data_IF_624870442188
#
_entry.id   IF_624870442188
#
_cell.length_a   1.000
_cell.length_b   1.000
_cell.length_c   1.000
_cell.angle_alpha   90.00
_cell.angle_beta   90.00
_cell.angle_gamma   90.00
#
_symmetry.space_group_name_H-M   'P 1'
#
loop_
_entity.id
_entity.type
_entity.pdbx_description
1 polymer ?
#
# COMPACT_ATOMS: atom_id res chain seq x y z
N UNK A 1 -17.81 -25.57 15.90
CA UNK A 1 -16.36 -25.52 15.00
C UNK A 1 -15.55 -24.23 15.24
N UNK A 2 -14.84 -23.70 15.59
CA UNK A 2 -13.71 -22.63 15.42
C UNK A 2 -13.14 -23.04 13.89
N UNK A 3 -13.20 -21.70 13.71
CA UNK A 3 -13.00 -21.79 12.22
C UNK A 3 -11.20 -21.20 12.21
N UNK A 4 -10.47 -21.90 11.03
CA UNK A 4 -8.70 -22.19 11.08
C UNK A 4 -8.72 -21.84 9.83
N UNK A 5 -7.65 -20.73 9.88
CA UNK A 5 -6.95 -20.06 8.34
C UNK A 5 -5.73 -20.10 8.41
N UNK A 6 -5.41 -20.18 7.50
CA UNK A 6 -3.48 -20.37 6.98
C UNK A 6 -3.11 -18.74 6.81
N UNK A 7 -4.45 -18.55 5.69
CA UNK A 7 -3.76 -17.21 5.44
C UNK A 7 -4.86 -15.94 4.91
N UNK A 8 -5.05 -14.67 4.55
CA UNK A 8 -6.04 -14.02 4.31
C UNK A 8 -5.96 -13.55 2.68
N UNK A 9 -6.32 -13.17 1.85
CA UNK A 9 -7.09 -12.77 1.29
C UNK A 9 -6.75 -11.49 0.52
N UNK A 10 -5.91 -11.04 -0.62
CA UNK A 10 -6.13 -9.46 -0.86
C UNK A 10 -6.30 -9.62 -2.23
N UNK A 11 -7.45 -8.86 -2.75
CA UNK A 11 -7.43 -9.12 -4.40
C UNK A 11 -7.38 -7.60 -5.09
N UNK A 12 -6.65 -7.42 -6.11
CA UNK A 12 -6.55 -6.38 -6.89
C UNK A 12 -7.85 -6.48 -7.62
N UNK A 13 -8.42 -4.78 -7.04
CA UNK A 13 -9.60 -4.40 -7.91
C UNK A 13 -10.06 -5.18 -9.07
N UNK A 14 -9.36 -5.37 -10.00
CA UNK A 14 -9.62 -5.61 -11.47
C UNK A 14 -10.09 -7.08 -11.30
N UNK A 15 -9.76 -7.79 -10.76
CA UNK A 15 -9.74 -9.20 -10.43
C UNK A 15 -11.16 -9.56 -9.24
N UNK A 16 -11.29 -8.17 -8.53
CA UNK A 16 -12.54 -8.10 -7.70
C UNK A 16 -13.57 -7.76 -8.18
N UNK A 17 -13.40 -7.09 -9.13
CA UNK A 17 -14.62 -6.80 -9.48
C UNK A 17 -15.21 -7.06 -10.78
N UNK A 18 -14.20 -8.20 -11.00
CA UNK A 18 -14.89 -9.29 -12.35
C UNK A 18 -15.30 -10.73 -11.69
N UNK A 19 -14.69 -11.12 -10.65
CA UNK A 19 -15.75 -11.83 -9.48
C UNK A 19 -17.22 -11.91 -9.13
N UNK A 20 -17.23 -10.32 -8.55
CA UNK A 20 -18.44 -9.94 -7.85
C UNK A 20 -19.31 -10.04 -9.22
N UNK A 21 -19.68 -9.55 -10.37
CA UNK A 21 -20.14 -8.83 -11.40
C UNK A 21 -21.15 -10.30 -11.88
N UNK A 22 -22.49 -9.89 -11.90
CA UNK A 22 -22.98 -10.85 -12.47
C UNK A 22 -22.96 -11.09 -14.30
N UNK A 23 -23.23 -12.55 -14.29
CA UNK A 23 -22.43 -12.50 -15.36
C UNK A 23 -21.08 -13.51 -15.64
N UNK A 24 -20.28 -13.52 -14.64
CA UNK A 24 -18.81 -13.38 -14.03
C UNK A 24 -18.77 -14.79 -13.21
N UNK A 25 -19.68 -15.48 -12.50
CA UNK A 25 -20.10 -16.34 -11.61
C UNK A 25 -19.31 -17.60 -11.74
N UNK A 26 -19.35 -17.90 -12.62
CA UNK A 26 -18.19 -18.86 -13.56
C UNK A 26 -16.24 -18.86 -12.57
N UNK A 27 -16.53 -17.35 -13.26
CA UNK A 27 -15.00 -16.63 -12.65
C UNK A 27 -14.66 -16.86 -11.19
N UNK A 28 -15.55 -16.60 -10.54
CA UNK A 28 -15.37 -16.49 -8.97
C UNK A 28 -15.17 -18.24 -8.60
N UNK A 29 -16.51 -19.37 -8.94
CA UNK A 29 -16.03 -20.61 -8.96
C UNK A 29 -14.15 -21.03 -9.21
N UNK A 30 -14.26 -20.75 -10.13
CA UNK A 30 -13.01 -21.45 -10.94
C UNK A 30 -11.74 -20.80 -9.69
N UNK A 31 -11.81 -19.88 -9.69
CA UNK A 31 -10.99 -18.65 -8.72
C UNK A 31 -10.87 -19.58 -6.79
N UNK A 32 -12.02 -19.76 -6.84
CA UNK A 32 -11.49 -20.30 -5.28
C UNK A 32 -11.61 -22.00 -5.70
N UNK A 33 -12.12 -22.52 -6.64
CA UNK A 33 -11.77 -23.97 -6.40
C UNK A 33 -10.09 -23.91 -6.45
N UNK A 34 -9.50 -23.28 -7.74
CA UNK A 34 -7.83 -23.36 -8.17
C UNK A 34 -7.04 -23.06 -6.49
N UNK A 35 -7.52 -21.89 -6.03
CA UNK A 35 -7.20 -21.04 -4.66
C UNK A 35 -6.96 -22.14 -3.62
N UNK A 36 -8.37 -22.99 -3.51
CA UNK A 36 -8.57 -24.15 -2.52
C UNK A 36 -7.80 -25.17 -2.74
N UNK A 37 -7.43 -26.01 -4.54
CA UNK A 37 -6.88 -26.95 -4.47
C UNK A 37 -5.12 -26.24 -4.52
N UNK A 38 -5.17 -25.37 -3.99
CA UNK A 38 -3.25 -25.02 -4.21
C UNK A 38 -2.92 -24.79 -2.52
N UNK A 39 -3.94 -23.81 -1.99
CA UNK A 39 -3.60 -23.66 -0.69
C UNK A 39 -4.08 -24.06 0.52
N UNK A 40 -5.25 -25.50 0.46
CA UNK A 40 -5.89 -26.02 1.09
C UNK A 40 -5.95 -28.01 0.99
N UNK A 41 -4.96 -28.34 0.14
CA UNK A 41 -4.84 -29.78 -0.80
C UNK A 41 -5.27 -30.60 0.51
N UNK A 42 -5.01 -29.96 2.05
CA UNK A 42 -5.14 -31.37 3.24
C UNK A 42 -6.65 -31.09 3.72
N UNK A 43 -7.40 -30.27 3.56
CA UNK A 43 -8.36 -29.96 4.31
C UNK A 43 -8.26 -29.53 5.94
N UNK A 44 -7.19 -28.39 5.66
CA UNK A 44 -6.85 -27.90 7.28
C UNK A 44 -7.39 -26.84 7.92
N UNK A 45 -7.90 -25.98 6.69
CA UNK A 45 -8.62 -24.99 7.04
C UNK A 45 -9.92 -24.85 6.41
N UNK A 46 -10.83 -23.74 7.48
CA UNK A 46 -11.88 -24.19 7.18
C UNK A 46 -12.83 -22.59 6.35
N UNK A 47 -11.72 -21.47 5.97
CA UNK A 47 -12.19 -20.64 4.94
C UNK A 47 -10.84 -20.23 5.08
N UNK A 48 -11.51 -18.93 4.22
CA UNK A 48 -9.97 -17.36 3.86
C UNK A 48 -10.54 -16.14 4.55
N UNK A 49 -9.79 -15.55 4.97
CA UNK A 49 -9.98 -13.85 5.54
C UNK A 49 -9.65 -13.53 4.52
N UNK A 50 -10.49 -12.07 4.61
CA UNK A 50 -10.35 -10.69 3.59
C UNK A 50 -9.50 -9.68 4.32
N UNK A 51 -8.13 -9.45 3.76
CA UNK A 51 -7.04 -8.56 4.02
C UNK A 51 -8.01 -6.83 2.98
N UNK A 52 -8.12 -5.86 3.62
CA UNK A 52 -8.71 -4.97 3.02
C UNK A 52 -7.89 -3.53 3.72
N UNK A 53 -7.70 -2.95 2.50
CA UNK A 53 -7.27 -1.13 3.24
C UNK A 53 -8.62 -0.33 3.08
N UNK A 54 -8.44 0.93 4.12
CA UNK A 54 -9.40 1.80 3.37
C UNK A 54 -9.04 2.60 2.04
N UNK A 55 -8.15 2.48 1.59
CA UNK A 55 -7.87 2.63 -0.10
C UNK A 55 -8.52 1.26 -1.03
N UNK A 56 -8.21 0.15 -0.64
CA UNK A 56 -8.85 -0.84 -1.63
C UNK A 56 -10.72 -0.99 -1.43
N UNK A 57 -10.83 -0.78 -0.15
CA UNK A 57 -11.92 -0.31 -0.10
C UNK A 57 -13.06 1.02 -0.97
N UNK A 58 -12.44 1.99 -0.73
CA UNK A 58 -13.07 3.11 -2.16
C UNK A 58 -12.68 2.12 -3.54
N UNK A 59 -11.84 1.75 -3.61
CA UNK A 59 -11.93 1.20 -5.02
C UNK A 59 -12.97 -0.05 -5.35
N UNK A 60 -12.90 -0.37 -4.25
CA UNK A 60 -14.30 -1.68 -4.30
C UNK A 60 -15.84 -1.31 -4.49
N UNK A 61 -15.72 0.26 -4.02
CA UNK A 61 -16.85 1.07 -4.01
C UNK A 61 -16.88 1.39 -5.11
N UNK A 62 -15.90 1.31 -6.11
CA UNK A 62 -16.13 2.00 -7.48
C UNK A 62 -15.59 3.66 -7.43
N UNK A 63 -15.02 4.11 -6.57
CA UNK A 63 -14.59 5.18 -6.72
C UNK A 63 -12.92 5.57 -6.36
N UNK A 64 -12.25 6.83 -6.66
CA UNK A 64 -11.19 6.60 -6.48
C UNK A 64 -11.06 7.64 -5.57
N UNK A 65 -9.48 7.66 -4.86
CA UNK A 65 -9.23 8.53 -3.85
C UNK A 65 -9.39 10.04 -4.30
N UNK A 66 -10.54 10.81 -3.17
CA UNK A 66 -10.26 12.57 -3.95
C UNK A 66 -9.16 12.87 -3.65
N UNK A 67 -9.08 14.13 -4.53
CA UNK A 67 -8.06 15.08 -4.18
C UNK A 67 -8.28 15.97 -3.72
N UNK A 68 -7.22 16.60 -2.86
CA UNK A 68 -7.89 18.13 -2.21
C UNK A 68 -6.30 18.97 -2.51
N UNK A 69 -7.19 20.35 -2.42
CA UNK A 69 -5.68 21.30 -3.00
C UNK A 69 -5.59 21.76 -1.12
N UNK A 70 -4.67 22.20 -0.34
CA UNK A 70 -4.09 22.98 0.71
C UNK A 70 -3.08 23.89 -0.13
N UNK A 71 -3.51 24.89 0.36
CA UNK A 71 -2.39 25.99 0.26
C UNK A 71 -1.16 25.84 0.80
N UNK A 72 0.38 26.21 -0.43
CA UNK A 72 1.44 25.95 0.54
C UNK A 72 1.68 26.71 1.94
N UNK A 73 2.11 26.17 2.07
CA UNK A 73 2.36 26.41 3.85
C UNK A 73 4.29 27.18 3.97
N UNK A 74 3.52 28.77 3.93
CA UNK A 74 5.07 29.65 3.82
C UNK A 74 6.01 29.14 4.64
N UNK A 75 7.03 28.74 4.39
CA UNK A 75 8.36 28.56 5.40
C UNK A 75 8.40 29.65 6.39
N UNK A 76 8.38 29.27 7.42
CA UNK A 76 8.77 30.24 8.38
C UNK A 76 10.27 29.77 8.43
N UNK A 77 10.95 30.73 8.86
CA UNK A 77 12.72 30.56 8.32
C UNK A 77 13.52 30.27 9.36
N UNK A 78 12.73 29.74 10.65
CA UNK A 78 13.14 29.00 11.44
C UNK A 78 12.92 27.77 12.12
N UNK A 79 13.51 26.70 11.77
CA UNK A 79 14.10 25.65 12.68
C UNK A 79 13.24 24.72 12.99
N UNK A 80 11.85 23.81 12.03
CA UNK A 80 11.79 22.45 12.69
C UNK A 80 10.30 21.81 11.47
N UNK A 81 10.99 22.11 10.31
CA UNK A 81 9.85 22.09 9.29
C UNK A 81 9.20 20.47 9.00
N UNK A 82 10.58 19.51 9.65
CA UNK A 82 9.52 18.41 9.26
C UNK A 82 8.47 17.93 9.99
N UNK A 83 8.44 18.08 11.59
CA UNK A 83 6.83 17.14 11.92
C UNK A 83 6.14 18.42 12.11
N UNK A 84 6.39 19.25 12.50
CA UNK A 84 5.61 20.63 13.05
C UNK A 84 4.62 20.89 11.30
N UNK A 85 5.45 20.71 10.24
CA UNK A 85 5.00 21.37 9.11
C UNK A 85 3.94 20.10 8.84
N UNK A 86 3.96 19.20 8.51
CA UNK A 86 3.88 17.78 8.03
C UNK A 86 2.18 17.73 9.52
N UNK A 87 2.41 18.19 10.54
CA UNK A 87 1.20 18.05 11.55
C UNK A 87 -0.04 19.25 11.18
N UNK A 88 0.48 20.32 10.27
CA UNK A 88 -0.23 21.05 9.98
C UNK A 88 -1.07 20.69 8.74
N UNK A 89 -0.08 20.44 7.71
CA UNK A 89 -0.52 19.99 6.07
C UNK A 89 -1.48 18.41 6.90
N UNK A 90 -1.72 17.35 7.48
CA UNK A 90 -1.83 16.55 8.38
C UNK A 90 -3.38 17.28 8.46
N UNK A 91 -4.03 17.94 9.67
CA UNK A 91 -4.70 18.77 9.65
C UNK A 91 -5.73 19.16 8.92
N UNK A 92 -4.80 20.20 8.26
CA UNK A 92 -5.41 20.66 7.33
C UNK A 92 -6.14 20.03 6.36
N UNK A 93 -5.62 18.82 6.14
CA UNK A 93 -6.17 17.49 5.06
C UNK A 93 -7.08 17.09 5.95
N UNK A 94 -6.62 16.73 6.60
CA UNK A 94 -8.28 15.49 7.64
C UNK A 94 -9.14 17.14 7.53
N UNK A 95 -9.53 18.33 8.02
CA UNK A 95 -10.73 19.00 8.29
C UNK A 95 -11.43 19.00 6.68
N UNK A 96 -10.27 19.10 5.16
CA UNK A 96 -11.20 18.85 4.07
C UNK A 96 -12.01 18.03 3.96
N UNK A 97 -11.00 16.75 4.21
CA UNK A 97 -11.90 15.27 3.89
C UNK A 97 -13.28 14.99 4.81
N UNK A 98 -12.61 16.23 5.96
CA UNK A 98 -13.72 15.54 6.84
C UNK A 98 -15.51 16.27 6.45
N UNK A 99 -14.96 16.91 5.55
CA UNK A 99 -16.49 17.56 5.05
C UNK A 99 -16.65 17.30 3.07
N UNK A 100 -16.04 16.57 3.08
CA UNK A 100 -16.05 16.02 1.56
C UNK A 100 -16.97 14.97 1.81
N UNK A 101 -18.02 15.25 0.67
CA UNK A 101 -19.06 14.42 0.06
C UNK A 101 -18.86 13.30 0.41
N UNK A 102 -17.31 12.80 -1.28
CA UNK A 102 -17.48 11.78 -1.41
C UNK A 102 -16.49 10.30 -0.76
N UNK A 103 -16.61 11.13 0.56
CA UNK A 103 -15.88 10.07 1.74
C UNK A 103 -16.85 10.50 3.05
N UNK A 104 -17.83 10.71 2.77
CA UNK A 104 -18.98 10.82 4.03
C UNK A 104 -19.65 9.25 3.80
N UNK A 105 -20.16 9.08 5.44
CA UNK A 105 -21.05 7.53 5.58
C UNK A 105 -22.25 7.59 4.15
N UNK A 106 -22.63 8.64 4.41
CA UNK A 106 -23.81 8.55 3.46
C UNK A 106 -23.43 7.94 2.26
N UNK A 107 -22.54 8.88 1.35
CA UNK A 107 -21.97 8.35 0.11
C UNK A 107 -21.47 7.17 -0.08
N UNK A 108 -20.73 6.65 0.90
CA UNK A 108 -20.26 5.38 0.92
C UNK A 108 -21.19 4.30 1.06
N UNK A 109 -21.98 4.23 2.06
CA UNK A 109 -23.09 3.46 1.91
C UNK A 109 -24.15 3.60 0.73
N UNK A 110 -24.49 4.57 0.27
CA UNK A 110 -25.08 4.65 -1.27
C UNK A 110 -24.36 3.96 -2.44
N UNK A 111 -23.01 3.98 -2.43
CA UNK A 111 -22.48 3.36 -3.55
C UNK A 111 -22.57 1.73 -3.04
N UNK A 112 -22.23 1.71 -1.85
CA UNK A 112 -22.47 0.05 -1.46
C UNK A 112 -23.32 -0.34 -2.22
N UNK A 113 -24.41 0.18 -1.42
CA UNK A 113 -26.04 -0.13 -2.08
C UNK A 113 -26.55 -0.44 -3.57
N UNK A 114 -25.57 0.17 -4.56
CA UNK A 114 -25.67 0.45 -5.65
C UNK A 114 -24.55 -1.05 -6.11
N UNK A 115 -23.91 -0.92 -5.63
CA UNK A 115 -22.96 -1.99 -6.15
C UNK A 115 -23.21 -3.46 -5.91
N UNK A 116 -24.48 -3.50 -5.08
CA UNK A 116 -25.48 -4.76 -4.38
C UNK A 116 -26.32 -4.95 -5.07
N UNK A 117 -26.34 -4.39 -6.21
CA UNK A 117 -27.65 -4.67 -7.40
C UNK A 117 -26.88 -5.27 -8.54
N UNK A 118 -25.61 -5.33 -9.23
CA UNK A 118 -24.59 -5.82 -9.91
C UNK A 118 -24.27 -6.76 -9.37
N UNK A 119 -24.33 -7.70 -8.23
CA UNK A 119 -23.44 -8.78 -7.32
C UNK A 119 -24.23 -9.86 -7.83
N UNK A 120 -23.54 -10.86 -8.40
CA UNK A 120 -24.08 -12.43 -8.45
C UNK A 120 -24.29 -12.90 -6.93
N UNK A 121 -25.25 -13.77 -7.24
CA UNK A 121 -25.89 -14.20 -5.68
C UNK A 121 -24.26 -15.41 -5.25
N UNK A 122 -23.39 -16.06 -6.30
CA UNK A 122 -22.43 -17.02 -5.77
C UNK A 122 -20.85 -15.23 -4.99
N UNK A 123 -21.46 -15.00 -5.54
CA UNK A 123 -20.03 -13.62 -4.96
C UNK A 123 -20.86 -12.92 -3.68
N UNK A 124 -21.71 -12.88 -3.72
CA UNK A 124 -22.51 -11.69 -2.43
C UNK A 124 -21.91 -12.15 -0.78
N UNK A 125 -21.95 -13.39 -0.84
CA UNK A 125 -20.94 -13.58 0.78
C UNK A 125 -19.55 -13.34 0.91
N UNK A 126 -18.72 -13.21 -0.36
CA UNK A 126 -17.45 -12.44 -0.19
C UNK A 126 -17.34 -11.29 -0.07
N UNK A 127 -18.15 -10.56 -1.03
CA UNK A 127 -18.32 -9.19 -1.13
C UNK A 127 -19.65 -8.61 0.53
N UNK A 128 -20.11 -9.46 0.56
CA UNK A 128 -20.28 -8.97 1.89
C UNK A 128 -19.52 -9.20 3.14
N UNK A 129 -18.28 -9.78 3.65
CA UNK A 129 -17.42 -10.31 4.28
C UNK A 129 -16.38 -9.46 3.69
N UNK A 130 -16.00 -8.97 2.84
CA UNK A 130 -15.01 -7.61 2.21
C UNK A 130 -15.26 -6.34 2.42
N UNK A 131 -16.54 -5.84 2.06
CA UNK A 131 -17.11 -4.69 1.46
C UNK A 131 -18.26 -4.27 2.83
N UNK A 132 -19.26 -4.72 2.54
CA UNK A 132 -20.42 -4.55 3.21
C UNK A 132 -20.11 -4.61 4.76
N UNK A 133 -19.61 -5.67 5.37
CA UNK A 133 -19.65 -5.96 7.22
C UNK A 133 -18.53 -4.34 7.44
N UNK A 134 -17.70 -3.63 6.07
CA UNK A 134 -16.85 -2.87 6.68
C UNK A 134 -17.51 -1.52 6.67
N UNK A 135 -18.22 -1.33 5.95
CA UNK A 135 -19.19 0.05 5.80
C UNK A 135 -20.22 0.01 6.54
N UNK A 136 -20.88 -0.79 7.35
CA UNK A 136 -21.46 -0.72 8.13
C UNK A 136 -21.21 -0.78 9.32
N UNK A 137 -19.81 -0.50 9.66
CA UNK A 137 -19.18 -0.43 11.17
C UNK A 137 -19.25 1.39 11.44
N UNK A 138 -19.75 1.18 12.71
CA UNK A 138 -19.81 3.06 12.72
C UNK A 138 -18.32 3.25 12.93
N UNK A 139 -18.16 4.43 12.52
CA UNK A 139 -17.08 5.43 11.92
C UNK A 139 -15.57 5.22 11.54
N UNK A 140 -16.18 4.03 10.16
CA UNK A 140 -15.54 3.58 8.99
C UNK A 140 -15.09 5.00 7.92
N UNK A 141 -16.22 5.62 7.87
CA UNK A 141 -15.73 7.16 7.22
C UNK A 141 -14.44 7.65 7.61
N UNK A 142 -14.87 8.24 8.75
CA UNK A 142 -13.27 8.72 9.48
C UNK A 142 -12.14 7.90 9.41
N UNK A 143 -12.59 6.88 9.98
CA UNK A 143 -10.87 5.89 9.56
C UNK A 143 -10.50 6.05 7.78
N UNK A 144 -11.31 6.37 7.24
CA UNK A 144 -10.87 6.64 5.40
C UNK A 144 -10.12 7.97 5.38
N UNK A 145 -10.95 8.96 6.52
CA UNK A 145 -10.62 10.59 6.04
C UNK A 145 -9.34 10.83 6.53
N UNK A 146 -9.16 9.92 7.94
CA UNK A 146 -7.12 9.88 8.49
C UNK A 146 -6.82 9.39 7.64
N UNK A 147 -6.63 8.19 6.82
CA UNK A 147 -5.87 7.56 6.15
C UNK A 147 -5.11 8.58 4.78
N UNK A 148 -6.44 8.87 4.13
CA UNK A 148 -6.53 9.84 3.55
C UNK A 148 -5.93 11.19 3.78
N UNK A 149 -5.68 11.43 4.88
CA UNK A 149 -5.33 12.90 5.01
C UNK A 149 -3.73 12.36 5.61
N UNK A 150 -3.41 11.41 6.12
CA UNK A 150 -2.61 10.96 6.36
C UNK A 150 -1.83 10.53 4.80
N UNK A 151 -2.30 9.89 3.67
CA UNK A 151 -1.25 9.52 2.87
C UNK A 151 -1.46 11.29 1.84
N UNK A 152 -2.25 11.88 2.07
CA UNK A 152 -1.89 13.38 1.55
C UNK A 152 -1.16 14.02 2.04
N UNK A 153 -0.69 14.53 3.21
CA UNK A 153 0.41 14.59 3.91
C UNK A 153 2.41 13.95 3.45
N UNK A 154 1.82 12.80 3.14
CA UNK A 154 3.14 12.46 2.35
C UNK A 154 3.85 12.63 1.13
N UNK A 155 2.82 13.32 0.26
CA UNK A 155 2.21 13.32 -0.83
C UNK A 155 2.57 14.84 -1.08
N UNK A 156 2.32 15.64 0.06
CA UNK A 156 2.30 17.33 -0.32
C UNK A 156 3.86 17.46 -0.39
N UNK A 157 3.74 18.66 -1.14
CA UNK A 157 4.41 19.72 -1.97
C UNK A 157 5.09 20.70 -1.22
N UNK A 158 5.83 20.51 0.09
CA UNK A 158 6.20 21.32 0.82
C UNK A 158 6.58 22.54 0.49
N UNK A 159 7.55 22.46 -0.58
CA UNK A 159 8.38 23.59 -0.99
C UNK A 159 8.11 23.55 -2.89
N UNK A 160 8.33 24.90 -3.52
CA UNK A 160 8.94 24.29 -5.23
C UNK A 160 10.64 23.89 -5.09
N UNK A 161 11.19 24.51 -3.91
CA UNK A 161 12.75 24.31 -3.97
C UNK A 161 13.14 22.87 -3.05
N UNK A 162 14.18 22.62 -3.64
CA UNK A 162 15.63 21.55 -3.09
C UNK A 162 14.64 21.12 -1.55
N UNK A 163 14.30 21.87 -0.71
CA UNK A 163 14.20 21.77 0.43
C UNK A 163 13.02 20.92 0.34
N UNK A 164 12.03 20.44 -0.39
CA UNK A 164 10.95 19.82 -0.69
C UNK A 164 11.30 18.06 -0.51
N UNK A 165 12.44 17.96 -1.28
CA UNK A 165 12.93 16.60 -1.22
C UNK A 165 13.44 16.10 0.35
N UNK A 166 13.82 17.22 0.78
CA UNK A 166 14.71 16.91 2.43
C UNK A 166 13.37 16.35 3.87
N UNK A 167 12.24 17.56 3.48
CA UNK A 167 10.45 17.04 3.82
C UNK A 167 10.39 15.99 3.89
N UNK A 168 10.14 15.70 2.54
CA UNK A 168 9.60 14.50 2.07
C UNK A 168 10.66 12.81 2.55
N UNK A 169 11.87 13.36 2.55
CA UNK A 169 12.68 12.18 3.40
C UNK A 169 12.83 12.03 5.26
N UNK A 170 12.86 13.20 5.87
CA UNK A 170 11.96 13.66 7.16
C UNK A 170 10.77 12.51 7.07
N UNK A 171 9.95 12.79 6.45
CA UNK A 171 8.78 12.27 6.35
C UNK A 171 8.65 11.23 6.59
N UNK A 172 9.35 10.06 5.62
CA UNK A 172 9.36 9.01 5.20
C UNK A 172 10.18 8.38 6.08
N UNK A 173 11.00 8.76 7.00
CA UNK A 173 11.73 8.63 8.11
C UNK A 173 11.11 8.67 9.45
N UNK A 174 9.97 9.29 9.68
CA UNK A 174 9.05 9.54 10.77
C UNK A 174 8.19 8.43 10.62
N UNK A 175 7.81 8.06 9.21
CA UNK A 175 6.90 7.37 8.77
C UNK A 175 7.24 5.89 8.95
N UNK A 176 8.62 5.60 8.60
CA UNK A 176 9.07 4.32 9.54
C UNK A 176 9.65 4.33 10.65
N UNK A 177 9.74 5.61 11.23
CA UNK A 177 9.81 5.21 12.85
C UNK A 177 8.76 4.85 13.21
N UNK A 178 7.54 5.29 13.15
CA UNK A 178 5.86 5.13 13.44
C UNK A 178 5.70 3.90 13.33
N UNK A 179 6.29 3.13 12.08
CA UNK A 179 5.97 1.72 12.13
C UNK A 179 6.52 0.60 13.12
N UNK A 180 7.99 1.06 12.93
CA UNK A 180 8.98 0.64 13.70
C UNK A 180 8.75 0.21 15.38
N UNK A 181 7.92 1.51 15.96
CA UNK A 181 7.56 1.86 17.49
C UNK A 181 6.35 1.32 17.22
N UNK A 182 5.68 0.17 16.46
CA UNK A 182 3.87 0.28 16.40
C UNK A 182 2.81 0.89 16.76
N UNK A 183 2.96 1.69 16.34
CA UNK A 183 2.24 2.64 16.86
C UNK A 183 1.12 2.80 16.40
N UNK A 184 1.20 2.35 14.63
CA UNK A 184 0.55 2.26 13.69
C UNK A 184 0.39 1.10 13.11
N UNK A 185 -0.49 -0.24 13.61
CA UNK A 185 -0.19 -1.60 13.37
C UNK A 185 -0.99 -1.50 11.64
N UNK A 186 -1.39 -0.57 11.47
CA UNK A 186 -1.61 -0.46 9.78
C UNK A 186 -1.32 0.75 9.15
N UNK A 187 -0.18 0.55 8.25
CA UNK A 187 0.11 1.85 7.94
C UNK A 187 0.62 1.88 6.79
N UNK A 188 -0.69 1.78 5.10
CA UNK A 188 -0.70 1.24 4.14
C UNK A 188 -0.03 2.39 3.47
N UNK A 189 0.83 3.67 3.78
CA UNK A 189 1.15 4.79 3.68
C UNK A 189 2.77 4.68 3.31
N UNK A 190 3.36 3.61 3.45
CA UNK A 190 4.87 3.77 3.66
C UNK A 190 5.51 2.95 1.70
N UNK A 191 5.13 2.35 1.41
CA UNK A 191 4.80 1.90 0.07
C UNK A 191 4.67 3.18 -0.62
N UNK A 192 3.45 3.84 -0.44
CA UNK A 192 3.21 4.71 -1.28
C UNK A 192 4.21 6.12 -0.98
N UNK A 193 4.98 6.22 0.06
CA UNK A 193 6.08 7.44 0.03
C UNK A 193 7.52 7.01 -0.73
N UNK A 194 7.46 5.80 -0.59
CA UNK A 194 9.04 4.84 -1.18
C UNK A 194 8.67 5.69 -2.16
N UNK A 195 7.51 4.73 -2.95
CA UNK A 195 7.53 4.86 -4.94
C UNK A 195 7.15 6.06 -5.24
N UNK A 196 6.30 6.99 -4.57
CA UNK A 196 6.42 8.37 -4.73
C UNK A 196 7.99 8.98 -5.31
N UNK A 197 8.44 9.03 -3.64
CA UNK A 197 9.76 9.15 -4.32
C UNK A 197 10.75 8.75 -5.51
N UNK A 198 10.73 7.67 -5.54
CA UNK A 198 11.16 7.03 -7.22
C UNK A 198 10.69 7.23 -8.23
N UNK A 199 9.21 7.84 -8.52
CA UNK A 199 8.59 8.27 -9.51
C UNK A 199 9.06 9.86 -9.81
N UNK A 200 9.72 10.70 -8.45
CA UNK A 200 9.83 12.13 -8.78
C UNK A 200 11.26 12.02 -9.61
N UNK A 201 12.21 11.23 -8.59
CA UNK A 201 13.66 10.94 -9.29
C UNK A 201 13.73 10.61 -10.34
N UNK A 202 12.45 9.74 -10.87
CA UNK A 202 12.57 8.71 -12.65
C UNK A 202 12.42 10.31 -13.54
N UNK A 203 11.43 11.36 -12.74
CA UNK A 203 11.34 12.49 -13.90
C UNK A 203 12.86 13.23 -13.88
N UNK A 204 13.38 13.07 -13.10
CA UNK A 204 14.60 14.09 -12.94
C UNK A 204 15.90 13.50 -13.83
N UNK A 205 15.93 12.45 -13.76
CA UNK A 205 16.87 11.17 -14.27
C UNK A 205 16.35 11.03 -15.85
N UNK A 206 16.83 11.83 -16.68
CA UNK A 206 16.68 11.48 -18.30
C UNK A 206 18.00 10.38 -18.60
N UNK A 207 17.47 9.16 -18.46
CA UNK A 207 17.80 7.74 -19.23
C UNK A 207 19.12 7.90 -19.72
N UNK A 208 20.36 8.32 -19.62
CA UNK A 208 21.69 7.88 -20.32
C UNK A 208 22.60 7.54 -19.25
N UNK A 209 22.39 7.46 -18.23
CA UNK A 209 23.72 6.76 -16.93
C UNK A 209 23.05 5.66 -16.32
N UNK A 210 21.78 5.06 -16.55
CA UNK A 210 21.55 4.09 -15.38
C UNK A 210 21.58 2.63 -16.66
N UNK A 211 21.68 2.06 -15.08
CA UNK A 211 22.13 0.39 -15.16
C UNK A 211 20.96 -0.24 -16.09
N UNK A 212 20.37 -1.49 -16.36
CA UNK A 212 19.03 -2.03 -16.75
C UNK A 212 18.38 -2.45 -15.84
N UNK A 213 18.89 -2.87 -15.00
CA UNK A 213 18.45 -2.95 -13.35
C UNK A 213 17.77 -1.37 -13.03
N UNK A 214 17.80 -0.61 -12.96
CA UNK A 214 17.58 0.66 -12.67
C UNK A 214 16.41 1.54 -13.56
N UNK A 215 16.65 1.02 -15.24
CA UNK A 215 15.73 1.79 -15.99
C UNK A 215 14.50 0.13 -16.16
N UNK A 216 14.59 -0.72 -15.17
CA UNK A 216 13.18 -2.00 -15.03
C UNK A 216 12.61 -1.57 -14.11
N UNK A 217 13.41 -1.18 -13.03
CA UNK A 217 12.80 -0.46 -11.23
C UNK A 217 12.01 0.67 -12.14
N UNK A 218 12.28 1.61 -12.65
CA UNK A 218 11.80 3.00 -13.18
C UNK A 218 10.75 2.76 -13.60
N UNK A 219 11.03 1.85 -14.57
CA UNK A 219 9.43 1.06 -15.74
C UNK A 219 8.66 1.40 -15.08
N UNK A 220 8.82 -0.11 -13.93
CA UNK A 220 7.51 -0.55 -13.08
C UNK A 220 7.13 0.51 -11.74
N UNK A 221 7.69 1.38 -11.68
CA UNK A 221 7.19 2.95 -10.93
C UNK A 221 6.70 3.71 -11.51
N UNK A 222 7.24 3.87 -12.72
CA UNK A 222 6.64 5.15 -13.58
C UNK A 222 5.06 4.96 -14.41
N UNK A 223 4.88 3.84 -14.67
CA UNK A 223 3.40 3.49 -14.58
C UNK A 223 2.38 3.81 -13.82
N UNK A 224 3.01 4.46 -12.31
CA UNK A 224 2.14 4.67 -11.42
C UNK A 224 1.35 6.13 -11.74
N UNK A 225 0.07 5.58 -11.76
CA UNK A 225 -0.92 7.05 -11.97
C UNK A 225 -1.08 7.88 -10.79
N UNK A 226 -0.44 8.75 -10.29
CA UNK A 226 -0.61 9.32 -8.63
C UNK A 226 -1.39 9.30 -7.64
N UNK A 227 -2.98 9.34 -8.44
CA UNK A 227 -3.96 8.69 -7.97
C UNK A 227 -4.69 7.47 -7.72
N UNK A 228 -4.49 6.73 -9.44
CA UNK A 228 -5.38 5.93 -9.53
C UNK A 228 -4.32 4.02 -9.02
N UNK A 229 -3.36 4.45 -9.32
CA UNK A 229 -2.34 3.11 -9.07
C UNK A 229 -1.65 2.85 -7.64
N UNK A 230 -2.49 3.53 -6.56
CA UNK A 230 -1.77 3.32 -4.96
C UNK A 230 -2.07 2.80 -4.48
N UNK A 231 -3.43 1.99 -4.62
CA UNK A 231 -3.92 0.71 -4.24
C UNK A 231 -3.15 -0.90 -4.69
N UNK A 232 -2.72 -0.84 -5.86
CA UNK A 232 -1.91 -1.79 -5.71
C UNK A 232 -0.79 -1.90 -5.07
N UNK A 233 -0.06 -0.63 -4.86
CA UNK A 233 1.09 -0.72 -3.43
C UNK A 233 0.71 -1.38 -1.96
N UNK A 234 -0.25 -1.06 -1.97
CA UNK A 234 -1.23 -1.42 -0.90
C UNK A 234 -1.21 -2.82 -0.84
N UNK A 235 -1.47 -3.66 -1.95
CA UNK A 235 -1.70 -5.21 -2.18
C UNK A 235 -0.11 -5.51 -1.71
N UNK A 236 0.81 -4.61 -2.57
CA UNK A 236 2.53 -5.10 -2.41
C UNK A 236 2.90 -5.08 -1.03
N UNK A 237 1.94 -4.35 -0.16
CA UNK A 237 2.53 -3.92 1.45
C UNK A 237 1.60 -4.91 1.74
N UNK A 238 0.70 -5.34 1.85
CA UNK A 238 -0.03 -6.80 2.32
C UNK A 238 0.88 -7.54 2.33
N UNK A 239 1.25 -7.92 1.17
CA UNK A 239 1.93 -9.33 0.78
C UNK A 239 3.18 -9.30 1.17
N UNK A 240 3.77 -8.59 1.35
CA UNK A 240 5.42 -8.46 2.02
C UNK A 240 4.81 -8.53 3.52
N UNK A 241 4.40 -8.06 3.97
CA UNK A 241 4.02 -7.68 5.63
C UNK A 241 3.11 -8.84 6.12
N UNK A 242 2.08 -9.02 5.50
CA UNK A 242 1.12 -9.80 6.44
C UNK A 242 0.25 -8.66 6.89
N UNK A 243 -1.41 -8.53 6.94
CA UNK A 243 -2.31 -8.37 7.51
C UNK A 243 -2.54 -8.52 8.80
N UNK A 244 -2.96 -7.84 9.71
CA UNK A 244 -3.27 -8.04 10.89
C UNK A 244 -5.16 -7.93 11.28
N UNK A 245 -5.94 -8.86 11.07
CA UNK A 245 -7.23 -9.29 11.18
C UNK A 245 -7.60 -9.95 12.74
N UNK A 246 -8.39 -9.23 13.00
CA UNK A 246 -8.86 -9.57 14.94
C UNK A 246 -8.22 -9.76 15.74
N UNK A 247 -7.13 -9.18 15.71
CA UNK A 247 -5.69 -8.72 16.30
C UNK A 247 -4.29 -10.14 15.84
N UNK A 248 -5.07 -10.88 15.07
CA UNK A 248 -4.04 -12.16 14.72
C UNK A 248 -3.18 -11.58 13.57
N UNK A 249 -1.85 -11.83 12.90
CA UNK A 249 -1.59 -11.51 11.96
C UNK A 249 -1.33 -13.02 10.93
N UNK A 250 -1.86 -12.35 9.94
CA UNK A 250 -1.72 -13.50 8.65
C UNK A 250 -1.09 -13.39 7.74
N UNK A 251 0.10 -14.04 6.51
CA UNK A 251 0.20 -14.15 5.15
C UNK A 251 -1.18 -13.78 4.25
N UNK A 252 -0.47 -12.94 3.67
CA UNK A 252 -1.35 -12.58 2.50
C UNK A 252 -1.19 -13.31 1.05
N UNK A 253 -2.15 -13.88 0.66
CA UNK A 253 -2.34 -14.55 -1.28
C UNK A 253 -3.00 -13.09 -1.72
N UNK A 254 -1.88 -12.58 -2.32
CA UNK A 254 -2.29 -11.30 -3.34
C UNK A 254 -2.81 -11.49 -4.63
N UNK A 255 -3.98 -11.71 -4.76
CA UNK A 255 -4.58 -12.23 -6.09
C UNK A 255 -4.87 -11.21 -7.32
N UNK A 256 -3.86 -11.07 -8.27
CA UNK A 256 -3.68 -9.86 -9.09
C UNK A 256 -4.03 -10.38 -10.87
N UNK A 257 -4.24 -9.70 -11.44
CA UNK A 257 -4.20 -9.77 -13.03
C UNK A 257 -3.44 -9.09 -13.33
N UNK A 258 -2.50 -8.20 -12.64
CA UNK A 258 -1.27 -7.34 -13.34
C UNK A 258 0.12 -7.94 -13.52
N UNK A 259 0.46 -7.47 -14.45
CA UNK A 259 2.11 -7.86 -15.34
C UNK A 259 2.90 -8.45 -14.45
N UNK A 260 3.28 -9.88 -14.68
CA UNK A 260 4.27 -10.22 -13.14
C UNK A 260 5.38 -9.34 -12.91
N UNK A 261 6.23 -9.12 -14.10
CA UNK A 261 7.69 -8.32 -13.72
C UNK A 261 7.41 -7.20 -12.85
N UNK A 262 6.04 -6.37 -13.13
CA UNK A 262 5.60 -4.83 -12.82
C UNK A 262 5.40 -5.24 -10.98
N UNK A 263 4.97 -6.32 -10.88
CA UNK A 263 4.76 -6.66 -9.43
C UNK A 263 5.71 -7.44 -8.71
N UNK A 264 6.26 -8.01 -9.63
CA UNK A 264 8.30 -8.52 -9.04
C UNK A 264 9.21 -7.50 -8.51
N UNK A 265 9.09 -6.49 -9.52
CA UNK A 265 9.77 -5.46 -9.40
C UNK A 265 9.33 -4.18 -8.09
N UNK A 266 8.26 -3.90 -8.00
CA UNK A 266 7.56 -3.38 -7.24
C UNK A 266 7.87 -3.64 -5.47
N UNK A 267 7.65 -5.61 -5.54
CA UNK A 267 7.89 -5.92 -4.08
C UNK A 267 9.86 -6.21 -4.00
N UNK A 268 10.36 -6.06 -4.96
CA UNK A 268 12.41 -6.40 -4.97
C UNK A 268 12.15 -4.79 -4.25
N UNK A 269 11.62 -3.56 -4.51
CA UNK A 269 12.03 -2.40 -4.63
C UNK A 269 11.32 -2.00 -3.02
N UNK A 270 10.62 -2.20 -2.55
CA UNK A 270 9.62 -2.57 -1.54
C UNK A 270 10.37 -2.96 -0.15
N UNK A 271 10.73 -4.19 -0.26
CA UNK A 271 11.19 -5.35 0.34
C UNK A 271 13.10 -4.49 0.55
N UNK A 272 13.41 -4.27 -0.98
CA UNK A 272 15.18 -3.29 -0.52
C UNK A 272 15.59 -2.01 0.42
N UNK A 273 13.84 -1.23 -0.22
CA UNK A 273 14.05 -0.22 1.21
C UNK A 273 13.82 -0.68 2.54
N UNK A 274 12.88 -1.60 2.79
CA UNK A 274 13.03 -2.36 4.48
C UNK A 274 14.17 -2.45 4.47
N UNK A 275 15.08 -3.12 3.89
CA UNK A 275 16.25 -4.08 4.52
C UNK A 275 16.89 -2.83 4.57
N UNK A 276 17.23 -1.71 3.49
CA UNK A 276 18.24 -0.63 3.75
C UNK A 276 18.25 0.40 5.14
N UNK A 277 16.84 0.43 5.53
CA UNK A 277 16.28 1.19 6.79
C UNK A 277 16.48 0.75 7.35
N UNK A 278 16.29 -0.93 7.57
CA UNK A 278 16.88 -1.76 8.78
C UNK A 278 18.40 -1.57 9.50
N UNK A 279 19.04 -1.68 8.08
CA UNK A 279 20.36 -1.59 8.67
C UNK A 279 21.30 -0.33 8.96
N UNK A 280 20.40 0.48 8.54
CA UNK A 280 20.76 2.08 9.38
C UNK A 280 20.71 1.98 10.77
N UNK A 281 19.63 1.45 11.31
CA UNK A 281 19.30 1.42 12.89
C UNK A 281 19.78 0.76 13.59
N UNK A 282 21.23 0.26 13.48
CA UNK A 282 22.19 -0.39 13.86
C UNK A 282 22.87 0.64 15.85
N UNK A 283 22.59 1.75 15.66
CA UNK A 283 22.31 2.85 16.67
C UNK A 283 21.05 2.58 17.58
N UNK A 284 20.20 2.83 16.65
CA UNK A 284 18.92 3.24 17.79
C UNK A 284 18.65 1.78 17.77
N UNK A 285 18.23 1.07 17.42
CA UNK A 285 18.39 -0.81 17.65
C UNK A 285 18.60 -0.54 19.48
N UNK A 286 19.83 -0.57 19.70
CA UNK A 286 20.35 -0.79 21.44
C UNK A 286 19.72 0.18 21.90
N UNK A 287 18.91 1.26 21.85
CA UNK A 287 18.14 2.29 22.80
C UNK A 287 16.84 1.96 22.85
N UNK A 288 16.06 1.82 21.62
CA UNK A 288 14.79 0.98 21.66
C UNK A 288 14.50 -0.23 22.04
N UNK A 289 15.58 -1.61 22.06
CA UNK A 289 15.96 -2.99 23.24
C UNK A 289 16.02 -2.35 24.14
N UNK A 290 17.00 -1.57 24.82
CA UNK A 290 17.25 -1.47 26.00
C UNK A 290 15.66 -0.51 26.67
N UNK A 291 14.99 -0.25 25.84
CA UNK A 291 13.49 0.45 26.74
C UNK A 291 12.37 -0.10 27.10
N UNK A 292 12.72 -1.61 25.69
CA UNK A 292 11.26 -3.02 25.83
C UNK A 292 10.44 -2.36 24.29
N UNK A 293 10.47 -1.19 24.12
CA UNK A 293 10.19 -0.73 22.83
C UNK A 293 10.33 -1.21 21.69
N UNK A 294 10.81 -2.32 21.12
CA UNK A 294 11.29 -2.84 20.09
C UNK A 294 10.91 -4.16 19.75
N UNK A 295 9.83 -4.41 19.23
CA UNK A 295 9.28 -5.95 18.56
C UNK A 295 9.76 -5.64 17.20
N UNK A 296 10.87 -6.54 17.16
CA UNK A 296 11.02 -6.97 15.43
C UNK A 296 9.98 -7.14 15.02
N UNK A 297 9.99 -6.54 13.94
CA UNK A 297 8.89 -6.69 12.64
C UNK A 297 9.10 -8.33 11.98
N UNK A 298 8.47 -9.17 12.33
CA UNK A 298 8.37 -10.39 11.89
C UNK A 298 7.46 -10.21 10.38
N UNK A 299 8.66 -10.27 9.41
CA UNK A 299 8.18 -10.36 8.27
C UNK A 299 7.15 -11.24 8.47
N UNK A 300 6.07 -11.71 7.45
CA UNK A 300 5.35 -12.81 7.11
C UNK A 300 4.62 -12.68 5.74
N UNK A 301 5.64 -12.92 5.33
CA UNK A 301 5.68 -12.81 3.41
C UNK A 301 4.58 -13.87 3.01
N UNK A 302 3.67 -13.21 1.94
CA UNK A 302 2.54 -13.78 1.63
C UNK A 302 3.03 -14.51 -0.08
N UNK A 303 1.94 -14.81 -0.57
CA UNK A 303 2.08 -15.50 -1.92
C UNK A 303 1.55 -14.40 -3.25
N UNK A 304 2.04 -13.92 -4.35
CA UNK A 304 1.32 -13.34 -5.04
C UNK A 304 0.75 -14.36 -6.23
N UNK A 305 -0.54 -14.65 -6.32
CA UNK A 305 -1.46 -15.39 -7.38
C UNK A 305 -1.57 -14.61 -8.74
N UNK A 306 -1.03 -14.98 -9.53
CA UNK A 306 -1.08 -14.13 -11.29
C UNK A 306 -2.52 -15.29 -11.57
N UNK A 307 -3.10 -14.58 -12.21
CA UNK A 307 -4.55 -14.69 -12.78
C UNK A 307 -4.96 -14.38 -14.46
N UNK A 308 -5.23 -14.93 -15.26
CA UNK A 308 -5.16 -14.89 -16.29
C UNK A 308 -6.33 -13.59 -16.53
N UNK A 309 -6.30 -12.59 -16.73
CA UNK A 309 -7.24 -11.33 -16.66
C UNK A 309 -8.80 -11.97 -17.82
N UNK A 310 -9.12 -12.85 -18.35
CA UNK A 310 -10.11 -13.27 -18.83
C UNK A 310 -11.34 -14.26 -18.09
N UNK A 311 -10.18 -15.51 -17.71
CA UNK A 311 -10.48 -16.28 -17.31
C UNK A 311 -10.60 -16.76 -15.91
N UNK A 312 -9.93 -15.93 -14.73
CA UNK A 312 -9.54 -15.83 -13.59
C UNK A 312 -8.52 -17.64 -13.15
N UNK A 313 -8.74 -17.75 -13.64
CA UNK A 313 -7.69 -19.31 -14.00
C UNK A 313 -6.19 -18.56 -12.99
N UNK A 314 -5.72 -19.49 -12.23
CA UNK A 314 -4.23 -19.23 -11.66
C UNK A 314 -3.65 -19.99 -12.93
N UNK A 315 -2.43 -18.66 -13.47
CA UNK A 315 -1.71 -18.61 -14.20
C UNK A 315 -0.13 -19.21 -13.72
N UNK A 316 0.26 -18.98 -12.34
CA UNK A 316 1.57 -18.48 -11.52
C UNK A 316 1.18 -18.25 -9.90
N UNK A 317 2.31 -18.41 -9.16
CA UNK A 317 2.01 -18.41 -7.83
C UNK A 317 3.36 -18.19 -7.83
N UNK A 318 3.61 -17.08 -7.05
CA UNK A 318 4.88 -16.83 -6.95
C UNK A 318 5.28 -16.25 -5.07
N UNK A 319 6.18 -17.31 -4.52
CA UNK A 319 6.64 -16.93 -3.38
C UNK A 319 7.06 -15.44 -2.99
N UNK A 320 6.68 -14.59 -1.69
CA UNK A 320 7.26 -13.95 -2.00
C UNK A 320 8.77 -13.54 -1.15
N UNK A 321 9.01 -14.47 -0.30
CA UNK A 321 10.26 -14.91 0.45
C UNK A 321 11.30 -15.08 -0.69
N UNK A 322 11.31 -15.23 -1.88
CA UNK A 322 11.98 -16.09 -3.27
C UNK A 322 12.13 -14.75 -3.77
N UNK A 323 11.43 -13.78 -3.63
CA UNK A 323 12.07 -11.90 -4.49
C UNK A 323 13.04 -11.75 -3.95
N UNK A 324 14.41 -11.79 -4.38
CA UNK A 324 15.51 -10.79 -4.26
C UNK A 324 15.04 -9.35 -3.84
N UNK A 325 15.88 -9.03 -2.86
CA UNK A 325 16.06 -7.68 -3.07
C UNK A 325 17.14 -7.00 -3.96
N UNK A 326 16.97 -5.88 -4.46
CA UNK A 326 18.10 -5.30 -5.52
C UNK A 326 19.47 -5.22 -4.38
N UNK A 327 20.44 -5.15 -5.11
CA UNK A 327 21.83 -4.87 -4.84
C UNK A 327 21.70 -3.92 -3.91
N UNK A 328 22.51 -3.52 -2.83
CA UNK A 328 22.67 -2.53 -1.71
C UNK A 328 22.98 -1.03 -2.68
N UNK A 329 24.14 -1.23 -3.70
CA UNK A 329 24.22 -0.26 -4.54
C UNK A 329 23.08 0.60 -5.45
N UNK A 330 21.96 -0.31 -5.15
CA UNK A 330 20.78 0.89 -5.73
C UNK A 330 20.08 1.17 -4.85
N UNK A 331 20.45 1.29 -3.95
CA UNK A 331 19.54 2.19 -3.56
C UNK A 331 20.34 3.33 -2.38
N UNK A 332 21.51 2.61 -2.23
CA UNK A 332 22.61 3.86 -1.48
C UNK A 332 22.72 4.81 -2.85
N UNK A 333 22.48 4.43 -3.91
CA UNK A 333 22.73 5.46 -5.58
C UNK A 333 21.39 6.08 -5.17
N UNK A 334 20.18 5.48 -5.06
CA UNK A 334 19.35 6.14 -4.84
C UNK A 334 19.32 7.44 -4.09
N UNK A 335 20.06 7.11 -3.19
CA UNK A 335 19.65 7.68 -1.76
C UNK A 335 20.99 8.80 -1.67
N UNK A 336 21.85 8.38 -2.30
CA UNK A 336 23.34 9.28 -2.72
C UNK A 336 22.92 10.14 -3.98
N UNK A 337 22.28 10.04 -4.80
CA UNK A 337 21.70 10.51 -6.19
C UNK A 337 20.85 11.82 -5.18
N UNK A 338 19.48 11.45 -4.53
CA UNK A 338 19.27 12.57 -3.67
C UNK A 338 20.54 12.85 -2.60
N UNK A 339 20.94 12.77 -2.03
CA UNK A 339 22.23 13.45 -1.37
C UNK A 339 22.93 14.83 -2.60
N UNK A 340 23.57 14.04 -3.33
CA UNK A 340 24.21 14.71 -4.95
C UNK A 340 22.98 15.54 -5.12
N UNK A 341 22.06 15.49 -5.33
CA UNK A 341 21.04 16.68 -5.89
C UNK A 341 20.86 17.98 -4.67
N UNK A 342 21.26 17.88 -3.78
CA UNK A 342 21.58 19.23 -2.98
C UNK A 342 22.52 19.75 -2.68
N UNK A 343 23.75 18.99 -3.08
CA UNK A 343 24.79 20.21 -3.32
C UNK A 343 24.98 21.19 -4.65
N UNK A 344 24.35 20.91 -5.63
CA UNK A 344 24.10 21.69 -6.77
C UNK A 344 23.15 22.75 -6.38
N UNK A 345 22.20 22.62 -5.53
CA UNK A 345 21.25 24.00 -5.42
C UNK A 345 21.29 24.79 -3.93
N UNK A 346 23.00 24.54 -3.38
CA UNK A 346 23.51 25.61 -2.83
C UNK A 346 24.77 26.33 -3.20
N UNK A 347 24.61 26.01 -4.87
CA UNK A 347 25.24 27.09 -5.36
C UNK A 347 24.49 27.54 -6.83
#
# INVERSE_FOLDING_TARGET
>A
MSKIYSHALAFDTNVFKRIYKKGFENCYDDLMADVWKNFNSNNEYTGFLCAITPFLLLEYLGQDGPNISIDPIKNDKNNDLGTEAKQKVFHAAHNKYKYLYEVSDQHLRSLNSENLKYLSDKARPLYRDVVERIVNQDGFSAKIQFNLALDFSYRYNYSKTSKDLDVKRINLQGLLDMYRLQKLKENYTQTRAVMMLCKDLSKRFKKKEMSVESKNILAATSGIKEFRDLFDLDLVQLCCLGSFIDDKKYPILMITSDKQNTVIERIRLFKTTLEHFDKRITNTKAFLKEQGQYEKIEFLPGKVVFVNKTSCKIERILDVSSVEVLKEGWLATLLQLLQRLFVRSQL
#
